data_IF_506491134972
#
_entry.id   IF_506491134972
#
_cell.length_a   1.000
_cell.length_b   1.000
_cell.length_c   1.000
_cell.angle_alpha   90.00
_cell.angle_beta   90.00
_cell.angle_gamma   90.00
#
_symmetry.space_group_name_H-M   'P 1'
#
loop_
_entity.id
_entity.type
_entity.pdbx_description
1 polymer ?
#
# COMPACT_ATOMS: atom_id res chain seq x y z
N UNK A 1 11.21 -51.94 83.06
CA UNK A 1 10.49 -50.57 82.33
C UNK A 1 11.68 -49.72 81.18
N UNK A 2 11.46 -50.41 80.38
CA UNK A 2 10.69 -49.12 79.33
C UNK A 2 11.60 -48.18 79.20
N UNK A 3 11.81 -47.76 78.17
CA UNK A 3 11.26 -47.63 76.67
C UNK A 3 12.73 -48.06 75.66
N UNK A 4 12.61 -48.53 74.48
CA UNK A 4 13.46 -48.22 72.95
C UNK A 4 13.01 -46.84 72.44
N UNK A 5 13.80 -46.22 71.80
CA UNK A 5 13.15 -44.75 71.13
C UNK A 5 14.42 -44.93 69.71
N UNK A 6 14.10 -45.76 68.83
CA UNK A 6 13.96 -45.77 67.22
C UNK A 6 13.79 -44.48 66.68
N UNK A 7 14.24 -43.50 66.13
CA UNK A 7 14.06 -42.29 65.05
C UNK A 7 15.09 -41.47 64.27
N UNK A 8 15.10 -41.28 63.15
CA UNK A 8 15.08 -41.36 61.65
C UNK A 8 15.62 -41.01 60.90
N UNK A 9 16.22 -41.80 60.29
CA UNK A 9 17.04 -40.77 58.99
C UNK A 9 16.25 -40.06 58.09
N UNK A 10 16.84 -38.83 57.74
CA UNK A 10 16.23 -37.69 57.01
C UNK A 10 17.15 -37.72 55.96
N UNK A 11 16.48 -38.37 54.63
CA UNK A 11 16.75 -37.85 53.19
C UNK A 11 16.62 -36.70 52.40
N UNK A 12 17.14 -36.10 52.59
CA UNK A 12 16.60 -34.88 52.09
C UNK A 12 16.31 -35.02 50.68
N UNK A 13 14.85 -35.38 50.17
CA UNK A 13 14.55 -35.56 48.53
C UNK A 13 14.90 -34.06 47.97
N UNK A 14 15.76 -33.94 47.38
CA UNK A 14 16.13 -32.79 46.54
C UNK A 14 14.84 -32.97 45.05
N UNK A 15 13.89 -32.44 45.07
CA UNK A 15 12.98 -32.12 43.89
C UNK A 15 13.32 -31.11 43.18
N UNK A 16 14.66 -31.66 42.22
CA UNK A 16 14.60 -30.89 41.47
C UNK A 16 13.41 -30.48 40.29
N UNK A 17 12.87 -29.58 40.66
CA UNK A 17 11.87 -28.81 39.50
C UNK A 17 12.16 -28.62 38.12
N UNK A 18 12.65 -29.23 37.00
CA UNK A 18 12.72 -29.20 35.78
C UNK A 18 11.77 -28.33 35.18
N UNK A 19 11.60 -26.83 35.26
CA UNK A 19 10.74 -26.20 34.97
C UNK A 19 10.48 -26.51 33.36
N UNK A 20 10.25 -27.62 32.70
CA UNK A 20 10.12 -27.92 31.27
C UNK A 20 9.43 -26.52 30.50
N UNK A 21 10.88 -25.37 30.11
CA UNK A 21 10.13 -24.44 29.09
C UNK A 21 9.60 -24.86 27.91
N UNK A 22 7.98 -25.48 28.29
CA UNK A 22 7.94 -25.50 26.99
C UNK A 22 7.95 -23.79 26.08
N UNK A 23 8.40 -24.45 24.76
CA UNK A 23 8.68 -23.74 23.77
C UNK A 23 7.35 -22.75 23.68
N UNK A 24 7.36 -21.35 23.98
CA UNK A 24 6.12 -20.72 23.40
C UNK A 24 5.81 -20.90 21.89
N UNK A 25 5.20 -21.26 20.95
CA UNK A 25 4.75 -21.21 20.11
C UNK A 25 5.64 -20.07 19.64
N UNK A 26 5.51 -19.76 18.29
CA UNK A 26 6.02 -18.38 17.79
C UNK A 26 4.49 -17.66 17.56
N UNK A 27 4.49 -16.33 17.87
CA UNK A 27 3.08 -15.84 17.77
C UNK A 27 2.64 -16.15 16.37
N UNK A 28 1.39 -16.76 15.91
CA UNK A 28 0.85 -16.40 14.64
C UNK A 28 0.63 -14.89 14.19
N UNK A 29 1.07 -14.92 12.90
CA UNK A 29 1.37 -13.79 12.03
C UNK A 29 -0.47 -12.81 12.05
N UNK A 30 -0.58 -12.02 12.17
CA UNK A 30 -2.12 -11.07 12.31
C UNK A 30 -2.66 -11.67 10.82
N UNK A 31 -3.97 -12.07 10.52
CA UNK A 31 -4.44 -11.96 9.02
C UNK A 31 -3.78 -10.05 8.64
N UNK A 32 -4.00 -11.16 7.13
CA UNK A 32 -4.06 -10.00 5.93
C UNK A 32 -5.18 -9.31 6.18
N UNK A 33 -5.43 -7.55 6.18
CA UNK A 33 -6.59 -6.98 5.57
C UNK A 33 -7.19 -7.58 4.12
N UNK A 34 -8.41 -7.62 3.57
CA UNK A 34 -9.26 -7.51 2.40
C UNK A 34 -9.40 -6.16 2.28
N UNK A 35 -9.37 -5.48 1.19
CA UNK A 35 -10.05 -3.94 0.48
C UNK A 35 -11.84 -4.37 0.28
N UNK A 36 -12.42 -3.13 1.07
CA UNK A 36 -13.25 -3.44 0.45
C UNK A 36 -13.80 -2.96 -0.97
N UNK A 37 -14.98 -4.22 -1.38
CA UNK A 37 -15.07 -3.81 -2.83
C UNK A 37 -15.40 -2.52 -3.29
N UNK A 38 -15.93 -1.59 -2.42
CA UNK A 38 -16.08 -0.50 -3.10
C UNK A 38 -15.51 0.94 -1.83
N UNK A 39 -15.03 1.70 -2.40
CA UNK A 39 -15.03 2.66 -1.06
C UNK A 39 -14.07 3.66 -2.08
N UNK A 40 -14.27 4.85 -1.14
CA UNK A 40 -13.27 6.12 -1.58
C UNK A 40 -12.41 6.69 -0.51
N UNK A 41 -11.15 7.09 -0.66
CA UNK A 41 -10.85 7.65 0.51
C UNK A 41 -9.43 8.54 0.07
N UNK A 42 -9.42 10.49 0.53
CA UNK A 42 -8.56 10.54 0.56
C UNK A 42 -7.42 10.65 0.98
N UNK A 43 -6.06 10.82 0.81
CA UNK A 43 -4.71 10.41 1.08
C UNK A 43 -4.04 11.70 0.79
N UNK A 44 -2.51 11.94 1.31
CA UNK A 44 -1.78 12.79 1.54
C UNK A 44 -0.53 12.03 0.68
N UNK A 45 -0.59 12.58 -0.28
CA UNK A 45 0.96 12.62 -1.00
C UNK A 45 1.99 13.20 -0.63
N UNK A 46 3.29 12.59 -0.18
CA UNK A 46 4.79 12.84 0.47
C UNK A 46 5.54 12.01 -0.55
N UNK A 47 6.43 13.05 -1.02
CA UNK A 47 7.88 12.58 -1.82
C UNK A 47 9.27 12.87 -0.76
N UNK A 48 9.38 11.72 -0.30
CA UNK A 48 10.67 12.40 0.45
C UNK A 48 11.48 12.65 -0.59
N UNK A 49 12.06 12.15 -1.58
CA UNK A 49 13.22 12.79 -2.70
C UNK A 49 13.19 14.27 -3.33
N UNK A 50 11.60 14.92 -2.81
CA UNK A 50 12.01 16.24 -3.17
C UNK A 50 11.02 17.25 -2.49
N UNK A 51 11.24 18.74 -2.17
CA UNK A 51 10.64 19.95 -1.83
C UNK A 51 9.23 19.92 -1.86
N UNK A 52 8.94 19.71 -2.99
CA UNK A 52 7.69 20.27 -3.85
C UNK A 52 6.11 19.18 -3.50
N UNK A 53 6.63 17.96 -2.80
CA UNK A 53 5.46 17.43 -2.90
C UNK A 53 5.51 16.91 -1.41
N UNK A 54 4.66 17.89 -0.29
CA UNK A 54 4.19 17.36 0.96
C UNK A 54 3.39 17.07 1.35
N UNK A 55 2.24 16.21 1.99
CA UNK A 55 1.03 16.24 2.24
C UNK A 55 -0.06 16.61 1.22
N UNK A 56 0.61 16.95 -0.19
CA UNK A 56 -0.40 16.94 -0.85
C UNK A 56 -1.57 16.24 -0.97
N UNK A 57 -2.98 17.22 -0.99
CA UNK A 57 -3.97 16.10 -1.03
C UNK A 57 -4.21 15.58 -2.47
N UNK A 58 -5.01 14.29 -2.56
CA UNK A 58 -4.98 13.52 -3.68
C UNK A 58 -6.85 12.89 -2.80
N UNK A 59 -6.87 12.09 -4.34
CA UNK A 59 -8.79 11.25 -3.29
C UNK A 59 -7.93 9.86 -4.12
N UNK A 60 -8.44 8.56 -3.94
CA UNK A 60 -8.41 7.12 -3.96
C UNK A 60 -9.93 6.71 -4.43
N UNK A 61 -10.58 6.42 -5.29
CA UNK A 61 -11.63 5.87 -5.86
C UNK A 61 -11.29 4.11 -6.22
N UNK A 62 -12.48 3.28 -5.36
CA UNK A 62 -12.32 2.02 -5.77
C UNK A 62 -13.80 1.17 -5.99
N UNK A 63 -13.94 0.67 -7.12
CA UNK A 63 -14.73 -0.27 -7.51
C UNK A 63 -14.56 -1.71 -8.18
N UNK A 64 -14.49 -2.60 -7.14
CA UNK A 64 -14.23 -4.08 -8.34
C UNK A 64 -14.92 -5.01 -8.74
N UNK A 65 -16.60 -4.27 -8.36
CA UNK A 65 -17.36 -4.92 -9.40
C UNK A 65 -16.94 -4.68 -10.93
N UNK A 66 -16.60 -3.53 -11.00
CA UNK A 66 -16.33 -2.89 -12.36
C UNK A 66 -14.72 -3.13 -12.63
N UNK A 67 -14.27 -3.88 -11.76
CA UNK A 67 -12.84 -3.81 -12.05
C UNK A 67 -12.24 -2.52 -11.82
N UNK A 68 -12.38 -1.30 -11.56
CA UNK A 68 -12.00 -0.15 -12.07
C UNK A 68 -11.48 0.83 -10.79
N UNK A 69 -10.47 1.75 -10.40
CA UNK A 69 -10.17 2.44 -9.87
C UNK A 69 -9.29 3.44 -10.21
N UNK A 70 -9.32 5.22 -9.59
CA UNK A 70 -9.00 6.20 -9.64
C UNK A 70 -8.30 6.92 -8.65
N UNK A 71 -7.10 7.03 -9.37
CA UNK A 71 -6.25 7.89 -8.26
C UNK A 71 -6.15 9.31 -8.89
N UNK A 72 -6.72 10.51 -8.09
CA UNK A 72 -6.95 11.63 -8.32
C UNK A 72 -5.81 12.56 -7.58
N UNK A 73 -4.90 12.79 -8.26
CA UNK A 73 -3.90 14.42 -7.79
C UNK A 73 -4.28 15.60 -8.10
N UNK A 74 -5.06 16.12 -7.25
CA UNK A 74 -5.64 17.50 -6.88
C UNK A 74 -4.61 18.79 -7.64
N UNK A 75 -3.31 18.38 -6.93
CA UNK A 75 -2.27 19.21 -7.02
C UNK A 75 -0.94 19.11 -7.86
N UNK A 76 -0.59 18.10 -7.42
CA UNK A 76 0.89 17.45 -8.25
C UNK A 76 0.26 16.47 -8.91
N UNK A 77 0.57 16.41 -10.09
CA UNK A 77 0.65 15.09 -11.05
C UNK A 77 1.58 13.94 -10.71
N UNK A 78 1.22 12.69 -10.12
CA UNK A 78 2.34 11.76 -9.80
C UNK A 78 1.85 10.54 -10.83
N UNK A 79 1.93 9.58 -12.03
CA UNK A 79 3.87 10.27 -11.76
C UNK A 79 3.97 11.33 -12.51
N UNK A 80 5.41 11.93 -12.51
CA UNK A 80 5.64 12.94 -13.50
C UNK A 80 5.79 12.81 -14.53
N UNK A 81 4.97 12.30 -15.56
CA UNK A 81 4.65 11.85 -16.85
C UNK A 81 5.27 12.67 -17.69
N UNK A 82 5.18 14.06 -17.34
CA UNK A 82 6.23 15.23 -18.07
C UNK A 82 6.82 16.06 -17.34
N UNK A 83 8.06 16.74 -17.80
CA UNK A 83 8.69 17.64 -17.14
C UNK A 83 8.44 18.80 -15.82
N UNK A 84 7.02 19.43 -16.77
CA UNK A 84 6.40 19.96 -15.72
C UNK A 84 4.89 19.27 -15.00
N UNK A 85 5.12 18.28 -15.14
CA UNK A 85 3.45 17.93 -14.27
C UNK A 85 3.14 18.07 -13.14
N UNK A 86 4.52 18.17 -12.62
CA UNK A 86 4.16 18.02 -10.90
C UNK A 86 3.43 19.30 -10.90
N UNK A 87 3.26 20.85 -11.63
CA UNK A 87 2.93 21.71 -11.35
C UNK A 87 0.80 21.80 -11.38
N UNK A 88 0.63 20.11 -11.64
CA UNK A 88 -0.31 20.26 -12.31
C UNK A 88 -1.73 19.21 -11.84
N UNK A 89 -2.27 19.35 -11.71
CA UNK A 89 -3.27 18.48 -11.11
C UNK A 89 -3.72 16.90 -12.39
N UNK A 90 -3.46 15.50 -12.12
CA UNK A 90 -4.11 14.57 -13.16
C UNK A 90 -5.20 13.91 -12.26
N UNK A 91 -5.02 12.64 -13.31
CA UNK A 91 -6.06 10.98 -12.81
C UNK A 91 -5.45 10.48 -13.38
N UNK A 92 -5.23 9.21 -12.48
CA UNK A 92 -5.27 7.64 -13.41
C UNK A 92 -6.00 7.19 -13.17
N UNK A 93 -6.30 6.29 -14.45
CA UNK A 93 -7.67 5.45 -14.39
C UNK A 93 -6.97 4.13 -14.93
N UNK A 94 -7.19 3.05 -14.24
CA UNK A 94 -7.29 1.86 -14.32
C UNK A 94 -8.77 1.21 -14.79
N UNK A 95 -8.65 0.33 -15.90
CA UNK A 95 -9.47 -0.48 -16.12
C UNK A 95 -9.48 -2.16 -16.01
N UNK A 96 -11.20 -2.48 -16.40
CA UNK A 96 -11.03 -4.14 -16.46
C UNK A 96 -10.51 -4.46 -17.81
N UNK A 97 -10.51 -4.10 -18.94
CA UNK A 97 -9.51 -4.30 -19.97
C UNK A 97 -8.35 -3.89 -19.14
N UNK A 98 -7.26 -4.75 -19.02
CA UNK A 98 -6.24 -4.25 -18.24
C UNK A 98 -5.16 -3.24 -19.32
N UNK A 99 -5.70 -1.97 -18.41
CA UNK A 99 -5.12 -0.71 -18.68
C UNK A 99 -4.92 0.19 -17.80
N UNK A 100 -4.27 1.43 -18.52
CA UNK A 100 -3.66 2.50 -17.32
C UNK A 100 -3.93 3.86 -17.67
N UNK A 101 -4.91 4.29 -17.57
CA UNK A 101 -4.90 5.73 -18.62
C UNK A 101 -4.74 6.78 -17.95
N UNK A 102 -4.01 8.24 -18.39
CA UNK A 102 -3.64 9.54 -17.67
C UNK A 102 -4.39 10.55 -18.38
N UNK A 103 -5.44 11.04 -17.22
CA UNK A 103 -5.16 13.10 -17.80
C UNK A 103 -5.03 13.57 -17.29
N UNK A 104 -4.67 14.87 -17.50
CA UNK A 104 -3.83 16.08 -16.94
C UNK A 104 -4.31 16.96 -18.11
N UNK A 105 -5.41 17.77 -18.41
CA UNK A 105 -6.13 18.51 -18.85
C UNK A 105 -5.66 19.98 -18.93
N UNK A 106 -5.34 20.60 -17.28
CA UNK A 106 -4.57 21.35 -16.59
C UNK A 106 -3.03 21.29 -17.62
N UNK A 107 -2.34 20.20 -17.80
CA UNK A 107 -1.41 20.40 -18.63
C UNK A 107 -1.21 19.89 -20.28
N UNK A 108 -2.43 20.00 -20.48
CA UNK A 108 -2.93 19.99 -22.06
C UNK A 108 -2.73 18.41 -22.96
N UNK A 109 -3.11 17.42 -21.72
CA UNK A 109 -2.93 16.18 -21.90
C UNK A 109 -4.74 15.86 -21.51
N UNK A 110 -5.28 15.85 -22.65
CA UNK A 110 -6.81 15.70 -22.52
C UNK A 110 -7.11 13.63 -21.80
N UNK A 111 -6.89 13.43 -22.63
CA UNK A 111 -5.91 11.60 -22.20
C UNK A 111 -5.32 10.93 -22.80
N UNK A 112 -4.45 10.28 -22.51
CA UNK A 112 -3.49 8.92 -23.09
C UNK A 112 -3.29 7.15 -22.70
N UNK A 113 -3.15 6.54 -23.29
CA UNK A 113 -3.35 5.59 -22.55
C UNK A 113 -1.31 5.40 -21.87
N UNK A 114 -1.44 5.12 -20.69
CA UNK A 114 0.01 5.29 -19.98
C UNK A 114 0.59 3.99 -19.95
N UNK A 115 -0.59 3.08 -19.39
CA UNK A 115 0.81 1.47 -19.28
C UNK A 115 -0.78 0.34 -20.05
N UNK A 116 -0.04 -0.09 -20.64
CA UNK A 116 -1.70 -1.29 -21.43
C UNK A 116 -1.11 -2.62 -20.85
N UNK A 117 -1.59 -3.50 -20.19
CA UNK A 117 -1.62 -5.13 -19.99
C UNK A 117 -1.43 -4.97 -18.14
N UNK A 118 -1.99 -3.77 -17.50
CA UNK A 118 -1.81 -3.82 -16.45
C UNK A 118 -3.32 -2.81 -15.78
N UNK A 119 -4.31 -3.40 -14.88
CA UNK A 119 -5.45 -3.03 -14.09
C UNK A 119 -5.29 -2.66 -12.79
N UNK A 120 -6.83 -3.11 -12.44
CA UNK A 120 -7.10 -2.25 -11.30
C UNK A 120 -6.28 -3.68 -9.92
N UNK A 121 -6.03 -3.23 -8.83
CA UNK A 121 -5.79 -4.13 -8.14
C UNK A 121 -7.00 -5.08 -7.19
N UNK A 122 -6.83 -6.13 -7.31
CA UNK A 122 -7.60 -6.75 -6.77
C UNK A 122 -7.37 -6.81 -5.13
N UNK A 123 -8.83 -7.06 -4.17
CA UNK A 123 -8.88 -6.46 -2.79
C UNK A 123 -7.94 -7.36 -2.32
N UNK A 124 -7.34 -8.47 -2.36
CA UNK A 124 -6.19 -9.48 -1.65
C UNK A 124 -5.16 -9.01 -2.32
N UNK A 125 -4.77 -8.14 -2.61
CA UNK A 125 -3.76 -7.77 -3.26
C UNK A 125 -2.52 -7.95 -1.94
N UNK A 126 -2.52 -7.93 -0.59
CA UNK A 126 -1.59 -8.13 0.57
C UNK A 126 -1.33 -10.20 0.40
N UNK A 127 -2.10 -10.42 0.04
CA UNK A 127 -1.68 -12.31 -0.19
C UNK A 127 -0.21 -11.92 -0.67
N UNK A 128 0.51 -11.48 -1.37
CA UNK A 128 1.45 -11.40 -1.70
C UNK A 128 2.83 -10.71 -0.53
N UNK A 129 2.68 -10.25 0.59
CA UNK A 129 3.28 -9.20 1.03
C UNK A 129 3.34 -9.97 2.55
N UNK A 130 4.51 -10.27 3.68
CA UNK A 130 4.58 -10.67 4.74
C UNK A 130 4.53 -9.73 5.86
N UNK A 131 4.17 -10.13 6.94
CA UNK A 131 4.66 -9.32 8.07
C UNK A 131 6.08 -9.13 8.77
N UNK A 132 6.46 -8.29 9.18
CA UNK A 132 8.20 -7.68 9.17
C UNK A 132 7.75 -8.29 10.86
N UNK A 133 6.82 -8.78 11.52
CA UNK A 133 7.28 -9.09 13.02
C UNK A 133 7.05 -8.09 14.19
N UNK A 134 6.64 -6.65 13.75
CA UNK A 134 6.66 -5.59 14.73
C UNK A 134 5.77 -4.99 14.48
N UNK A 135 4.85 -4.70 15.53
CA UNK A 135 4.08 -3.57 15.10
C UNK A 135 5.21 -1.75 15.27
N UNK A 136 4.49 -0.82 14.14
CA UNK A 136 4.83 0.64 14.25
C UNK A 136 4.05 1.68 14.52
N UNK A 137 4.51 2.84 14.97
CA UNK A 137 3.35 4.05 14.92
C UNK A 137 3.58 4.91 13.76
N UNK A 138 2.70 4.64 12.98
CA UNK A 138 2.60 5.26 11.63
C UNK A 138 1.24 6.79 11.92
N UNK A 139 1.87 8.19 11.39
CA UNK A 139 0.65 8.58 11.37
C UNK A 139 0.06 8.57 9.87
N UNK A 140 -1.39 9.12 9.84
CA UNK A 140 -2.47 9.08 9.17
C UNK A 140 -2.14 10.18 8.28
N UNK A 141 -3.40 10.34 7.17
CA UNK A 141 -3.31 11.85 6.64
C UNK A 141 -3.72 12.96 7.38
N UNK A 142 -4.83 13.00 8.51
CA UNK A 142 -4.96 13.78 9.42
C UNK A 142 -4.02 14.15 10.73
N UNK A 143 -2.56 13.51 10.65
CA UNK A 143 -1.93 13.32 12.10
C UNK A 143 -1.76 12.27 13.20
N UNK A 144 -3.02 11.61 12.80
CA UNK A 144 -2.95 10.89 14.12
C UNK A 144 -2.49 9.64 14.19
N UNK A 145 -1.70 9.32 15.09
CA UNK A 145 -1.03 8.04 15.02
C UNK A 145 -1.74 6.83 15.43
N UNK A 146 -1.06 5.80 14.83
CA UNK A 146 -2.28 4.38 14.40
C UNK A 146 -0.80 3.92 15.14
N UNK A 147 -1.24 2.70 16.40
CA UNK A 147 -0.20 1.35 15.82
C UNK A 147 -0.84 0.07 15.15
N UNK A 148 0.27 -0.01 14.23
CA UNK A 148 0.13 -0.46 12.81
C UNK A 148 0.68 -1.89 12.55
N UNK A 149 0.40 -3.09 11.92
CA UNK A 149 0.92 -4.13 11.36
C UNK A 149 1.69 -3.40 9.96
N UNK A 150 3.39 -3.84 9.51
CA UNK A 150 3.90 -3.35 8.74
C UNK A 150 3.86 -4.78 7.85
N UNK A 151 3.90 -4.53 6.55
CA UNK A 151 3.89 -5.69 5.69
C UNK A 151 4.90 -5.29 4.62
N UNK A 152 5.54 -6.38 4.23
CA UNK A 152 6.74 -5.87 3.38
C UNK A 152 6.32 -6.60 2.11
N UNK A 153 6.08 -5.89 1.11
CA UNK A 153 5.60 -6.65 -0.32
C UNK A 153 7.84 -6.72 -1.23
N UNK A 154 7.29 -7.30 -2.84
CA UNK A 154 8.24 -7.02 -3.08
C UNK A 154 8.70 -5.80 -3.67
N UNK A 155 10.03 -5.45 -3.77
CA UNK A 155 10.85 -4.37 -4.24
C UNK A 155 10.73 -3.52 -3.22
N UNK A 156 10.94 -3.31 -1.75
CA UNK A 156 10.76 -2.78 -0.70
C UNK A 156 9.58 -1.91 -0.01
N UNK A 157 8.49 -2.78 -0.82
CA UNK A 157 6.93 -2.24 -0.97
C UNK A 157 6.42 -2.00 0.37
N UNK A 158 5.98 -1.01 1.51
CA UNK A 158 5.52 -0.98 2.89
C UNK A 158 4.42 -0.59 2.57
N UNK A 159 3.68 -1.53 3.71
CA UNK A 159 2.29 -1.46 3.74
C UNK A 159 1.66 -1.06 5.47
N UNK A 160 1.22 -0.49 5.63
CA UNK A 160 0.92 -0.17 7.44
C UNK A 160 -0.60 -0.24 7.46
N UNK A 161 -1.17 -1.17 8.05
CA UNK A 161 -2.96 -1.42 8.64
C UNK A 161 -2.62 -0.92 10.27
N UNK A 162 -3.61 -0.52 10.37
CA UNK A 162 -3.91 -0.20 12.03
C UNK A 162 -4.41 -1.87 13.00
N UNK A 163 -3.81 -1.61 13.93
CA UNK A 163 -4.21 -3.00 14.55
C UNK A 163 -5.30 -3.25 15.66
N UNK A 164 -6.46 -2.21 15.25
CA UNK A 164 -7.31 -2.19 16.04
C UNK A 164 -8.17 -2.30 15.03
N UNK A 165 -8.36 -1.47 13.49
CA UNK A 165 -9.49 -1.42 13.00
C UNK A 165 -9.04 -1.97 11.52
N UNK A 166 -7.85 -2.64 11.30
CA UNK A 166 -7.24 -3.15 10.26
C UNK A 166 -7.46 -2.81 8.90
N UNK A 167 -7.79 -0.79 8.95
CA UNK A 167 -7.78 -0.16 7.99
C UNK A 167 -6.35 0.39 7.72
N UNK A 168 -6.10 0.90 6.31
CA UNK A 168 -5.17 1.38 5.67
C UNK A 168 -4.37 2.32 6.25
N UNK A 169 -3.26 2.54 6.95
CA UNK A 169 -3.16 3.89 7.09
C UNK A 169 -1.92 4.74 6.52
N UNK A 170 -0.94 3.65 6.09
CA UNK A 170 0.06 4.05 4.76
C UNK A 170 0.67 3.37 3.79
N UNK A 171 0.58 3.94 2.68
CA UNK A 171 1.28 3.00 1.58
C UNK A 171 2.68 3.65 1.19
N UNK A 172 4.00 2.85 1.14
CA UNK A 172 5.30 3.31 0.72
C UNK A 172 5.56 2.83 -0.44
N UNK A 173 6.14 3.41 -1.40
CA UNK A 173 7.14 3.02 -2.46
C UNK A 173 8.18 2.86 -2.34
N UNK A 174 9.74 1.61 -1.70
CA UNK A 174 10.42 1.41 -1.16
C UNK A 174 11.97 2.38 -1.93
N UNK A 175 11.96 2.14 -3.54
CA UNK A 175 13.00 3.00 -3.95
C UNK A 175 12.53 4.32 -4.71
N UNK A 176 11.48 4.83 -4.47
CA UNK A 176 10.79 6.55 -5.52
C UNK A 176 11.08 7.14 -3.75
N UNK A 177 11.04 6.66 -2.53
CA UNK A 177 10.26 6.78 -1.18
C UNK A 177 9.09 8.31 -0.93
N UNK A 178 8.15 7.45 -2.12
CA UNK A 178 6.74 8.35 -2.39
C UNK A 178 5.86 7.66 -1.29
N UNK A 179 5.02 8.31 -0.09
CA UNK A 179 3.99 7.57 0.51
C UNK A 179 2.67 8.45 0.36
N UNK A 180 1.74 7.48 0.51
CA UNK A 180 0.54 8.03 0.69
C UNK A 180 0.41 7.90 2.10
N UNK A 181 -0.60 8.34 2.98
CA UNK A 181 -1.01 8.31 4.06
C UNK A 181 -2.75 8.76 4.30
N UNK A 182 -2.83 7.73 4.26
CA UNK A 182 -4.76 7.69 3.85
C UNK A 182 -5.11 8.30 5.41
N UNK A 183 -6.71 8.50 4.60
CA UNK A 183 -7.66 9.29 5.51
C UNK A 183 -8.59 8.45 6.19
N UNK A 184 -9.67 8.81 6.22
CA UNK A 184 -11.09 7.50 6.53
C UNK A 184 -11.59 7.02 5.31
N UNK A 185 -11.47 5.82 5.63
CA UNK A 185 -12.29 5.40 4.32
C UNK A 185 -13.89 5.49 4.20
N UNK A 186 -14.01 5.47 3.17
CA UNK A 186 -15.52 5.53 3.01
C UNK A 186 -16.13 4.55 2.43
N UNK A 187 -16.45 3.90 3.02
CA UNK A 187 -16.39 2.50 2.23
C UNK A 187 -18.45 2.23 1.61
N UNK A 188 -18.35 2.85 0.72
CA UNK A 188 -19.53 2.78 0.41
C UNK A 188 -19.61 2.66 -1.18
N UNK A 189 -21.37 2.58 -1.74
CA UNK A 189 -21.19 2.44 -3.41
C UNK A 189 -20.66 3.28 -4.29
N UNK A 190 -19.67 3.04 -5.36
CA UNK A 190 -18.96 3.62 -5.83
C UNK A 190 -19.78 4.09 -7.15
N UNK A 191 -20.18 5.22 -7.92
CA UNK A 191 -21.14 5.51 -9.06
C UNK A 191 -20.12 5.36 -10.40
N UNK A 192 -20.66 4.33 -11.55
CA UNK A 192 -19.53 4.12 -12.31
C UNK A 192 -19.14 5.59 -13.03
N UNK A 193 -19.86 6.34 -13.26
CA UNK A 193 -19.33 7.47 -13.80
C UNK A 193 -17.95 8.19 -13.28
N UNK A 194 -17.42 8.11 -11.81
CA UNK A 194 -16.64 8.11 -11.37
C UNK A 194 -15.07 7.68 -12.09
N UNK A 195 -14.92 6.36 -12.59
CA UNK A 195 -14.48 5.79 -13.79
C UNK A 195 -14.70 6.01 -15.14
N UNK A 196 -15.46 6.53 -15.53
CA UNK A 196 -15.71 6.71 -16.67
C UNK A 196 -14.28 7.30 -17.62
N UNK A 197 -13.72 7.17 -18.69
CA UNK A 197 -12.90 7.36 -18.95
C UNK A 197 -12.98 9.20 -20.06
N UNK A 198 -12.42 10.50 -19.66
CA UNK A 198 -12.88 11.67 -20.38
C UNK A 198 -12.94 11.40 -21.78
N UNK A 199 -13.52 11.85 -22.24
CA UNK A 199 -13.65 11.98 -23.67
C UNK A 199 -12.15 12.73 -24.35
N UNK A 200 -11.66 11.88 -25.32
CA UNK A 200 -10.49 12.78 -25.72
C UNK A 200 -9.44 10.96 -26.39
N UNK A 201 -8.25 11.12 -26.72
CA UNK A 201 -7.66 10.70 -27.23
C UNK A 201 -6.94 9.27 -26.13
N UNK A 202 -7.72 8.82 -25.88
CA UNK A 202 -7.45 8.06 -24.65
C UNK A 202 -6.31 6.59 -25.20
N UNK A 203 -6.57 6.17 -26.77
CA UNK A 203 -5.93 4.95 -27.60
C UNK A 203 -4.68 5.27 -27.93
N UNK A 204 -4.40 6.80 -28.00
CA UNK A 204 -3.13 7.15 -28.14
C UNK A 204 -2.33 6.39 -26.99
N UNK A 205 -0.86 6.14 -27.58
CA UNK A 205 0.07 5.93 -26.16
C UNK A 205 0.65 7.89 -25.76
N UNK A 206 0.65 7.69 -24.08
CA UNK A 206 1.16 9.00 -23.98
C UNK A 206 2.67 8.89 -24.22
N UNK A 207 2.92 10.25 -25.26
CA UNK A 207 4.10 10.83 -25.40
C UNK A 207 5.20 11.07 -24.49
N UNK A 208 5.51 10.78 -23.88
CA UNK A 208 6.34 10.97 -22.76
C UNK A 208 7.56 11.26 -22.85
N UNK A 209 8.58 11.86 -22.36
CA UNK A 209 10.24 11.69 -22.19
C UNK A 209 10.79 10.14 -22.04
N UNK A 210 9.68 9.18 -21.83
CA UNK A 210 9.94 7.70 -21.83
C UNK A 210 10.65 7.86 -23.04
N UNK A 211 10.21 8.05 -23.82
CA UNK A 211 10.84 7.24 -25.49
C UNK A 211 12.46 8.03 -25.75
N UNK A 212 12.59 9.28 -25.04
CA UNK A 212 14.21 9.69 -25.19
C UNK A 212 15.24 9.23 -24.49
N UNK A 213 14.88 8.63 -23.15
CA UNK A 213 15.83 7.96 -22.19
C UNK A 213 16.22 6.69 -22.44
N UNK A 214 16.98 6.04 -23.83
CA UNK A 214 17.61 5.15 -23.47
C UNK A 214 19.02 5.57 -22.87
N UNK A 215 18.40 4.40 -21.80
CA UNK A 215 19.39 4.15 -20.87
C UNK A 215 19.85 5.48 -19.98
N UNK A 216 19.25 5.37 -18.24
CA UNK A 216 20.11 6.04 -16.79
C UNK A 216 19.02 7.03 -16.20
N UNK A 217 19.05 6.49 -15.40
CA UNK A 217 19.03 7.47 -14.06
C UNK A 217 17.72 7.78 -13.38
N UNK A 218 17.25 8.77 -13.61
CA UNK A 218 16.34 9.36 -13.28
C UNK A 218 14.62 9.11 -13.43
N UNK A 219 14.29 7.99 -14.42
CA UNK A 219 12.68 8.33 -15.68
C UNK A 219 12.17 7.10 -14.66
N UNK A 220 13.43 6.04 -14.24
CA UNK A 220 13.20 4.44 -13.68
C UNK A 220 12.59 4.91 -11.92
N UNK A 221 12.95 6.03 -11.57
CA UNK A 221 13.03 6.34 -10.14
C UNK A 221 10.90 7.22 -9.72
N UNK A 222 10.66 7.50 -10.68
CA UNK A 222 9.36 8.32 -10.31
C UNK A 222 8.08 7.75 -10.86
N UNK A 223 7.88 6.11 -10.77
CA UNK A 223 6.73 5.20 -10.93
C UNK A 223 5.74 5.52 -9.74
N UNK A 224 4.72 5.66 -10.11
CA UNK A 224 3.45 5.85 -9.10
C UNK A 224 3.66 4.82 -8.33
N UNK A 225 3.36 5.24 -6.67
CA UNK A 225 3.07 4.09 -6.43
C UNK A 225 2.26 2.19 -6.59
N UNK A 226 1.22 3.25 -6.75
CA UNK A 226 -0.35 2.65 -7.42
C UNK A 226 0.58 1.84 -8.40
N UNK A 227 0.40 2.45 -9.78
CA UNK A 227 0.68 1.57 -10.78
C UNK A 227 1.82 0.89 -10.50
N UNK A 228 2.78 0.82 -9.75
CA UNK A 228 4.11 -0.37 -9.78
C UNK A 228 3.04 -1.59 -8.46
N UNK A 229 2.68 -0.86 -7.97
CA UNK A 229 1.71 -2.41 -6.86
C UNK A 229 0.92 -3.23 -7.71
N UNK A 230 0.45 -2.26 -8.88
CA UNK A 230 -0.45 -2.73 -10.25
C UNK A 230 0.34 -3.79 -10.50
N UNK A 231 1.39 -3.06 -11.41
CA UNK A 231 2.51 -3.82 -12.10
C UNK A 231 2.62 -5.62 -11.05
N UNK A 232 3.40 -5.12 -10.27
CA UNK A 232 3.61 -6.36 -9.15
C UNK A 232 2.50 -7.17 -8.92
N UNK A 233 1.73 -6.82 -8.71
CA UNK A 233 0.30 -7.87 -8.80
C UNK A 233 -0.27 -8.70 -9.96
N UNK A 234 -0.42 -7.76 -10.68
CA UNK A 234 -0.09 -8.49 -12.31
C UNK A 234 0.75 -9.64 -12.47
N UNK A 235 1.82 -9.19 -12.12
CA UNK A 235 3.05 -10.33 -12.44
C UNK A 235 3.22 -10.99 -12.04
N UNK A 236 2.31 -10.89 -10.07
CA UNK A 236 2.33 -12.15 -9.67
C UNK A 236 1.58 -13.46 -10.08
N UNK A 237 0.10 -12.80 -10.42
CA UNK A 237 -1.03 -13.17 -10.95
C UNK A 237 -0.89 -13.88 -12.43
N UNK A 238 0.03 -14.52 -13.14
CA UNK A 238 0.75 -14.70 -14.36
C UNK A 238 1.47 -15.57 -14.83
#
# INVERSE_FOLDING_TARGET
MLKSATTFGLVLALVACAAIAAPLAPAADPEKPIWPIQFDVPFGLNWVGGTLINNASSHFYYNFDLEAQVIQYDTHCFPLAHWNAVFYPCKLYFTAKPAIYLASPANGIDCCLFQDGVGTVPPNFLGGFNYSGSTQIIKDYYGVSHNTYHWKGIEDFGYWTDVSSEVDVQFQDGPTGVHWNFGNFNVVNQTASIFALPAGNCETKCNFLLEKSGASGITSKLVDPMLKLAQTVHQMMN
#
